data_IF_134655162745
#
_entry.id   IF_134655162745
#
_cell.length_a   1.000
_cell.length_b   1.000
_cell.length_c   1.000
_cell.angle_alpha   90.00
_cell.angle_beta   90.00
_cell.angle_gamma   90.00
#
_symmetry.space_group_name_H-M   'P 1'
#
loop_
_entity.id
_entity.type
_entity.pdbx_description
1 polymer ?
#
# COMPACT_ATOMS: atom_id res chain seq x y z
N UNK A 1 8.40 -64.49 -55.71
CA UNK A 1 8.23 -63.00 -55.61
C UNK A 1 9.18 -62.61 -54.76
N UNK A 2 9.99 -62.40 -55.27
CA UNK A 2 11.40 -61.74 -54.63
C UNK A 2 10.92 -60.41 -54.04
N UNK A 3 11.31 -60.41 -52.19
CA UNK A 3 11.79 -58.87 -52.18
C UNK A 3 12.62 -58.91 -51.41
N UNK A 4 13.73 -58.34 -51.57
CA UNK A 4 15.12 -58.13 -51.10
C UNK A 4 15.31 -56.58 -50.01
N UNK A 5 15.41 -57.09 -49.14
CA UNK A 5 16.49 -55.99 -47.86
C UNK A 5 17.40 -56.28 -47.62
N UNK A 6 18.59 -55.50 -48.47
CA UNK A 6 19.91 -56.03 -47.79
C UNK A 6 20.30 -54.81 -46.81
N UNK A 7 20.41 -54.88 -45.92
CA UNK A 7 20.98 -54.10 -44.39
C UNK A 7 22.54 -55.01 -43.83
N UNK A 8 23.11 -53.87 -43.73
CA UNK A 8 25.24 -54.04 -44.08
C UNK A 8 25.41 -54.60 -42.61
N UNK A 9 26.67 -55.48 -43.06
CA UNK A 9 27.76 -55.84 -41.88
C UNK A 9 27.75 -54.93 -41.79
N UNK A 10 27.89 -53.98 -40.38
CA UNK A 10 28.18 -52.73 -39.96
C UNK A 10 27.83 -52.72 -38.44
N UNK A 11 27.60 -53.65 -37.95
CA UNK A 11 27.21 -53.26 -36.60
C UNK A 11 27.49 -53.98 -35.20
N UNK A 12 29.04 -54.82 -35.50
CA UNK A 12 29.82 -55.31 -34.80
C UNK A 12 30.98 -54.60 -33.88
N UNK A 13 31.08 -53.17 -34.95
CA UNK A 13 32.33 -52.80 -34.33
C UNK A 13 31.81 -51.80 -32.88
N UNK A 14 30.77 -51.00 -32.99
CA UNK A 14 30.27 -50.41 -31.70
C UNK A 14 30.26 -50.98 -30.62
N UNK A 15 30.06 -52.51 -30.75
CA UNK A 15 29.77 -52.61 -29.09
C UNK A 15 31.06 -53.34 -27.96
N UNK A 16 31.98 -53.38 -29.15
CA UNK A 16 33.38 -53.83 -27.89
C UNK A 16 34.40 -52.48 -27.51
N UNK A 17 34.52 -50.84 -28.08
CA UNK A 17 34.86 -49.96 -27.13
C UNK A 17 34.06 -49.18 -26.44
N UNK A 18 32.63 -50.22 -25.43
CA UNK A 18 31.82 -49.18 -24.59
C UNK A 18 32.65 -50.45 -23.15
N UNK A 19 33.29 -50.58 -22.85
CA UNK A 19 34.06 -51.32 -22.24
C UNK A 19 34.94 -50.75 -20.64
N UNK A 20 35.59 -49.30 -21.55
CA UNK A 20 36.27 -48.55 -20.45
C UNK A 20 35.96 -47.17 -20.63
N UNK A 21 35.93 -46.73 -19.18
CA UNK A 21 35.82 -45.59 -18.94
C UNK A 21 33.95 -45.19 -18.44
N UNK A 22 33.75 -46.02 -17.52
CA UNK A 22 32.34 -45.30 -16.34
C UNK A 22 33.20 -45.40 -14.80
N UNK A 23 34.13 -44.08 -14.95
CA UNK A 23 34.40 -43.27 -13.99
C UNK A 23 33.78 -42.08 -13.66
N UNK A 24 32.46 -41.90 -13.61
CA UNK A 24 31.52 -40.53 -13.07
C UNK A 24 32.19 -40.07 -12.10
N UNK A 25 32.70 -38.87 -12.49
CA UNK A 25 33.54 -38.00 -11.18
C UNK A 25 31.80 -37.74 -10.76
N UNK A 26 31.60 -37.67 -9.34
CA UNK A 26 29.71 -36.83 -8.82
C UNK A 26 30.38 -35.78 -8.63
N UNK A 27 29.11 -34.84 -9.15
CA UNK A 27 29.31 -33.18 -8.48
C UNK A 27 29.39 -33.15 -7.12
N UNK A 28 30.28 -32.36 -6.48
CA UNK A 28 30.31 -32.16 -4.96
C UNK A 28 28.61 -31.65 -4.48
N UNK A 29 28.96 -31.72 -2.85
CA UNK A 29 27.48 -31.12 -2.83
C UNK A 29 27.18 -29.69 -3.02
N UNK A 30 26.12 -29.04 -3.26
CA UNK A 30 25.78 -27.72 -3.28
C UNK A 30 26.32 -26.80 -2.32
N UNK A 31 27.48 -25.89 -2.80
CA UNK A 31 27.83 -25.41 -0.95
C UNK A 31 26.59 -24.66 -0.70
N UNK A 32 26.93 -24.42 0.69
CA UNK A 32 25.64 -23.52 1.53
C UNK A 32 25.12 -22.41 1.10
N UNK A 33 23.78 -22.56 1.16
CA UNK A 33 23.27 -20.77 0.74
C UNK A 33 23.85 -19.98 1.21
N UNK A 34 24.52 -18.70 0.86
CA UNK A 34 25.29 -17.61 0.80
C UNK A 34 24.46 -16.94 1.92
N UNK A 35 24.90 -16.19 2.87
CA UNK A 35 24.36 -15.45 3.87
C UNK A 35 23.37 -14.47 3.30
N UNK A 36 21.99 -14.10 4.04
CA UNK A 36 21.52 -13.33 3.79
C UNK A 36 21.81 -11.91 3.41
N UNK A 37 22.05 -10.94 2.29
CA UNK A 37 22.16 -9.70 2.00
C UNK A 37 21.48 -8.71 2.90
N UNK A 38 22.14 -7.99 3.45
CA UNK A 38 21.40 -6.68 4.18
C UNK A 38 20.15 -6.15 3.88
N UNK A 39 19.49 -5.44 4.78
CA UNK A 39 17.78 -5.72 4.02
C UNK A 39 17.95 -3.92 3.18
N UNK A 40 18.04 -3.68 2.13
CA UNK A 40 18.06 -2.51 1.59
C UNK A 40 16.66 -1.42 2.04
N UNK A 41 17.03 -0.68 2.85
CA UNK A 41 16.29 0.19 3.55
C UNK A 41 16.36 1.32 2.55
N UNK A 42 15.21 1.35 1.13
CA UNK A 42 15.37 2.66 0.32
C UNK A 42 15.31 3.88 0.80
N UNK A 43 15.66 4.70 1.92
CA UNK A 43 16.12 5.73 2.53
C UNK A 43 16.09 6.71 1.32
N UNK A 44 15.46 7.18 0.63
CA UNK A 44 15.77 8.11 -0.71
C UNK A 44 17.27 9.43 0.02
N UNK A 45 16.55 9.98 1.52
CA UNK A 45 17.58 11.09 1.93
C UNK A 45 18.08 10.81 3.32
N UNK A 46 19.28 11.30 3.67
CA UNK A 46 19.76 10.62 4.64
C UNK A 46 20.92 12.05 5.11
N UNK A 47 20.43 12.38 6.66
CA UNK A 47 21.08 13.60 7.01
C UNK A 47 22.39 12.82 7.95
N UNK A 48 23.30 14.01 7.56
CA UNK A 48 25.02 14.44 8.10
C UNK A 48 25.08 14.96 8.85
N UNK A 49 25.92 15.36 10.12
CA UNK A 49 26.15 16.74 10.67
C UNK A 49 27.28 17.26 9.75
N UNK A 50 28.09 16.77 9.23
CA UNK A 50 29.30 17.39 8.28
C UNK A 50 29.86 16.29 7.56
N UNK A 51 30.70 16.75 6.22
CA UNK A 51 31.45 15.85 5.63
C UNK A 51 32.23 14.39 5.96
N UNK A 52 32.60 14.83 7.54
CA UNK A 52 33.31 13.64 7.92
C UNK A 52 32.53 12.78 8.32
N UNK A 53 31.38 13.19 8.92
CA UNK A 53 30.25 11.81 9.61
C UNK A 53 29.44 11.17 7.70
N UNK A 54 29.52 12.10 6.85
CA UNK A 54 29.26 11.09 5.33
C UNK A 54 30.06 10.49 5.02
N UNK A 55 31.11 10.55 5.42
CA UNK A 55 32.48 9.84 4.71
C UNK A 55 32.80 9.14 5.45
N UNK A 56 32.51 8.57 6.84
CA UNK A 56 32.45 7.64 7.63
C UNK A 56 31.85 6.36 7.04
N UNK A 57 30.78 7.05 6.73
CA UNK A 57 29.25 5.71 6.52
C UNK A 57 29.10 6.18 4.51
N UNK A 58 30.07 6.08 3.97
CA UNK A 58 30.45 5.87 2.72
C UNK A 58 29.55 4.51 2.15
N UNK A 59 30.19 3.53 3.00
CA UNK A 59 29.71 2.10 2.04
C UNK A 59 28.00 1.96 2.62
N UNK A 60 27.74 2.54 3.58
CA UNK A 60 26.75 2.45 3.88
C UNK A 60 25.29 3.03 3.09
N UNK A 61 25.88 3.96 2.23
CA UNK A 61 24.92 4.88 1.30
C UNK A 61 24.84 3.98 0.09
N UNK A 62 23.33 3.82 -0.41
CA UNK A 62 23.40 3.38 -1.71
C UNK A 62 23.41 4.63 -2.82
N UNK A 63 23.96 4.21 -3.96
CA UNK A 63 24.02 5.65 -5.12
C UNK A 63 22.32 5.73 -5.71
N UNK A 64 22.49 7.48 -5.33
CA UNK A 64 20.73 7.36 -5.82
C UNK A 64 20.54 8.33 -4.49
N UNK A 65 20.99 8.20 -3.56
CA UNK A 65 20.69 8.34 -2.41
C UNK A 65 21.28 10.06 -2.29
N UNK A 66 19.76 11.06 -1.76
CA UNK A 66 20.19 12.17 -1.18
C UNK A 66 20.81 12.56 0.14
N UNK A 67 22.23 13.59 0.27
CA UNK A 67 22.23 13.89 1.64
C UNK A 67 22.31 15.53 1.60
N UNK A 68 21.94 15.52 3.32
CA UNK A 68 21.68 17.15 3.80
C UNK A 68 22.73 17.19 4.52
N UNK A 69 23.65 18.10 4.67
CA UNK A 69 24.46 18.48 5.68
C UNK A 69 23.41 19.47 6.48
N UNK A 70 23.56 19.23 7.80
CA UNK A 70 23.07 20.36 8.82
C UNK A 70 24.14 21.23 8.88
N UNK A 71 24.89 21.69 9.32
CA UNK A 71 25.71 22.39 9.43
C UNK A 71 26.03 23.30 8.23
N UNK A 72 26.41 23.11 6.78
CA UNK A 72 26.10 23.93 5.83
C UNK A 72 24.76 24.61 5.04
N UNK A 73 24.00 23.62 5.53
CA UNK A 73 23.12 23.41 4.61
C UNK A 73 22.76 23.04 3.04
N UNK A 74 24.08 22.07 2.54
CA UNK A 74 24.61 21.44 1.51
C UNK A 74 23.80 20.44 1.34
N UNK A 75 23.30 20.19 0.39
CA UNK A 75 22.96 18.68 -0.46
C UNK A 75 23.66 18.21 -1.44
N UNK A 76 24.10 16.84 -1.34
CA UNK A 76 24.69 15.81 -1.77
C UNK A 76 23.86 14.98 -2.85
N UNK A 77 24.36 14.06 -3.49
CA UNK A 77 23.70 13.43 -4.22
C UNK A 77 25.11 11.94 -4.74
N UNK A 78 24.31 10.75 -4.04
CA UNK A 78 25.73 9.78 -4.13
C UNK A 78 25.40 8.72 -5.61
N UNK A 79 26.95 9.52 -6.47
CA UNK A 79 26.95 8.62 -7.36
C UNK A 79 27.85 7.76 -7.95
N UNK A 80 27.73 6.81 -8.85
CA UNK A 80 28.96 5.40 -8.49
C UNK A 80 30.22 5.86 -7.95
N UNK A 81 30.80 6.78 -8.13
CA UNK A 81 32.30 6.39 -7.75
C UNK A 81 32.73 8.46 -6.96
N UNK A 82 31.41 8.66 -6.21
CA UNK A 82 31.71 9.71 -5.12
C UNK A 82 30.51 10.49 -4.83
N UNK A 83 30.34 11.93 -4.50
CA UNK A 83 29.20 12.74 -4.32
C UNK A 83 29.62 13.70 -4.92
N UNK A 84 27.96 14.11 -5.69
CA UNK A 84 27.85 15.41 -6.36
C UNK A 84 27.43 16.10 -5.50
N UNK A 85 27.34 17.99 -5.37
CA UNK A 85 27.02 18.65 -4.46
C UNK A 85 25.35 19.32 -5.40
N UNK A 86 24.53 19.68 -5.20
CA UNK A 86 23.35 19.74 -5.59
C UNK A 86 23.66 22.01 -4.95
N UNK A 87 23.53 22.30 -5.93
CA UNK A 87 23.35 23.82 -6.10
C UNK A 87 21.59 24.53 -5.69
N UNK A 88 21.61 24.53 -4.60
CA UNK A 88 20.33 25.37 -3.47
C UNK A 88 20.25 26.74 -4.39
N UNK A 89 18.97 27.18 -4.41
CA UNK A 89 18.74 28.39 -4.59
C UNK A 89 18.74 29.18 -3.79
N UNK A 90 18.01 30.15 -3.89
CA UNK A 90 17.55 31.19 -2.59
C UNK A 90 16.78 30.57 -1.21
N UNK A 91 17.80 30.96 -0.43
CA UNK A 91 16.78 30.46 1.04
C UNK A 91 15.59 31.46 1.14
N UNK A 92 14.41 31.21 1.19
CA UNK A 92 13.29 30.87 1.22
C UNK A 92 13.34 31.25 2.84
N UNK A 93 13.00 33.02 3.50
CA UNK A 93 13.10 32.56 4.89
C UNK A 93 11.91 32.38 5.36
N UNK A 94 11.90 31.64 6.79
CA UNK A 94 10.57 31.61 7.75
C UNK A 94 10.32 32.99 8.43
N UNK A 95 9.01 33.06 7.92
CA UNK A 95 9.30 34.39 8.73
C UNK A 95 9.43 34.23 10.47
N UNK A 96 9.49 35.74 10.89
CA UNK A 96 10.30 35.06 12.69
C UNK A 96 8.41 35.54 13.15
N UNK A 97 7.67 35.91 12.69
CA UNK A 97 6.65 35.40 12.99
C UNK A 97 5.83 34.78 13.20
N UNK A 98 6.26 33.66 12.30
CA UNK A 98 6.06 31.97 12.52
C UNK A 98 6.34 31.75 14.21
N UNK A 99 5.54 32.03 14.68
CA UNK A 99 5.33 31.38 16.45
C UNK A 99 5.59 29.79 16.04
N UNK A 100 6.58 29.06 16.39
CA UNK A 100 6.45 27.60 16.14
C UNK A 100 4.96 27.41 16.77
N UNK A 101 4.40 26.50 16.23
CA UNK A 101 3.22 25.67 16.80
C UNK A 101 3.39 25.23 18.52
N UNK A 102 1.83 25.99 18.87
CA UNK A 102 2.53 26.17 20.96
C UNK A 102 2.64 24.67 20.61
N UNK A 103 3.86 24.76 21.73
CA UNK A 103 4.04 23.30 22.39
C UNK A 103 2.84 23.00 23.44
N UNK A 104 1.95 22.34 23.62
CA UNK A 104 1.32 21.85 24.20
C UNK A 104 2.03 21.51 25.64
N UNK A 105 1.81 22.99 26.31
CA UNK A 105 2.13 22.77 27.94
C UNK A 105 1.10 21.45 28.39
N UNK A 106 1.49 20.66 29.02
CA UNK A 106 0.81 19.37 29.77
C UNK A 106 0.61 19.31 30.72
N UNK A 107 -0.35 20.37 30.45
CA UNK A 107 -1.55 20.49 31.69
C UNK A 107 -2.90 21.10 30.87
N UNK A 108 -3.99 20.17 31.53
CA UNK A 108 -5.15 20.16 31.96
C UNK A 108 -6.19 19.44 30.56
N UNK A 109 -5.09 18.70 29.94
CA UNK A 109 -5.98 17.72 28.86
C UNK A 109 -6.11 16.76 29.58
N UNK A 110 -7.34 16.39 30.58
CA UNK A 110 -7.76 14.85 30.33
C UNK A 110 -7.44 13.71 29.24
N UNK A 111 -6.26 12.99 29.48
CA UNK A 111 -5.89 12.43 28.70
C UNK A 111 -7.02 11.50 28.18
N UNK A 112 -7.57 11.88 26.99
CA UNK A 112 -8.30 10.80 26.42
C UNK A 112 -7.33 9.73 26.11
N UNK A 113 -7.62 8.24 26.73
CA UNK A 113 -6.62 7.28 26.50
C UNK A 113 -5.86 7.22 25.31
N UNK A 114 -4.58 7.45 25.44
CA UNK A 114 -3.63 7.09 24.20
C UNK A 114 -4.53 6.28 23.54
N UNK A 115 -4.77 6.49 22.19
CA UNK A 115 -5.55 5.21 21.56
C UNK A 115 -4.74 3.83 21.74
N UNK A 116 -5.45 2.81 22.15
CA UNK A 116 -4.52 1.89 22.80
C UNK A 116 -4.25 1.05 20.96
N UNK A 117 -2.79 1.38 20.32
CA UNK A 117 -2.49 0.73 18.93
C UNK A 117 -3.57 -0.28 18.56
N UNK A 118 -4.30 0.43 17.87
CA UNK A 118 -5.39 -0.65 17.16
C UNK A 118 -4.47 -1.82 16.74
N UNK A 119 -4.41 -2.73 17.01
CA UNK A 119 -3.51 -3.94 16.84
C UNK A 119 -3.89 -4.48 15.59
N UNK A 120 -3.05 -4.73 14.35
CA UNK A 120 -3.17 -5.13 13.34
C UNK A 120 -3.47 -6.34 13.62
N UNK A 121 -3.71 -7.23 14.89
CA UNK A 121 -4.00 -8.27 15.03
C UNK A 121 -5.41 -8.38 15.89
N UNK A 122 -6.46 -9.26 15.41
CA UNK A 122 -7.56 -10.01 15.80
C UNK A 122 -7.11 -11.00 16.26
N UNK A 123 -7.06 -10.97 17.55
CA UNK A 123 -7.16 -12.45 18.32
C UNK A 123 -6.06 -13.30 18.17
N UNK A 124 -4.43 -12.33 17.72
CA UNK A 124 -3.35 -12.69 17.15
C UNK A 124 -3.57 -13.43 16.06
N UNK A 125 -4.15 -12.54 15.13
CA UNK A 125 -3.97 -12.91 13.84
C UNK A 125 -4.12 -12.34 13.06
N UNK A 126 -3.04 -11.95 11.95
CA UNK A 126 -3.46 -10.29 11.18
C UNK A 126 -4.22 -9.78 10.38
N UNK A 127 -4.78 -8.55 10.35
CA UNK A 127 -6.14 -8.42 9.31
C UNK A 127 -6.17 -6.75 8.79
N UNK A 128 -6.91 -7.04 7.59
CA UNK A 128 -6.71 -5.25 7.56
C UNK A 128 -7.87 -4.41 7.50
N UNK A 129 -7.98 -3.48 8.11
CA UNK A 129 -9.06 -2.46 8.54
C UNK A 129 -9.55 -1.72 7.20
N UNK A 130 -10.70 -1.60 7.56
CA UNK A 130 -11.46 -0.93 6.18
C UNK A 130 -12.37 0.46 7.14
N UNK A 131 -12.24 1.38 7.40
CA UNK A 131 -12.03 2.71 7.90
C UNK A 131 -13.02 3.79 7.12
N UNK A 132 -13.94 4.50 7.56
CA UNK A 132 -14.18 5.56 6.84
C UNK A 132 -13.93 7.28 7.42
N UNK A 133 -13.22 8.23 6.51
CA UNK A 133 -13.26 9.43 6.62
C UNK A 133 -13.79 9.61 7.25
N UNK A 134 -14.04 10.97 8.61
CA UNK A 134 -14.30 11.79 9.37
C UNK A 134 -16.09 12.53 8.98
N UNK A 135 -15.32 12.75 7.18
CA UNK A 135 -16.74 13.28 6.42
C UNK A 135 -16.83 12.90 5.19
N UNK A 136 -17.93 13.66 4.71
CA UNK A 136 -18.51 13.02 3.67
C UNK A 136 -18.01 14.19 2.36
N UNK A 137 -17.26 13.72 0.83
CA UNK A 137 -16.62 14.38 0.74
C UNK A 137 -17.34 14.36 -0.98
N UNK A 138 -16.78 15.50 -2.13
CA UNK A 138 -17.52 15.03 -3.11
C UNK A 138 -16.58 14.57 -4.31
N UNK A 139 -16.62 14.77 -5.58
CA UNK A 139 -15.90 13.95 -6.41
C UNK A 139 -14.42 14.66 -6.40
N UNK A 140 -14.43 16.45 -5.90
CA UNK A 140 -13.17 17.09 -5.71
C UNK A 140 -12.03 16.38 -4.65
N UNK A 141 -11.46 15.73 -4.36
CA UNK A 141 -10.62 15.03 -3.29
C UNK A 141 -9.59 14.91 -3.62
N UNK A 142 -8.51 15.08 -2.18
CA UNK A 142 -7.12 14.44 -2.12
C UNK A 142 -7.18 13.33 -1.49
N UNK A 143 -8.23 12.05 -1.80
CA UNK A 143 -8.38 11.10 -1.07
C UNK A 143 -7.78 10.35 -0.11
N UNK A 144 -6.04 10.01 -0.91
CA UNK A 144 -4.98 9.12 -0.36
C UNK A 144 -4.58 10.23 0.89
N UNK A 145 -4.24 11.38 0.92
CA UNK A 145 -3.90 12.30 1.41
C UNK A 145 -5.14 12.40 2.94
N UNK A 146 -6.24 12.47 2.54
CA UNK A 146 -7.07 12.28 3.54
C UNK A 146 -7.36 10.76 4.48
N UNK A 147 -6.61 10.14 4.00
CA UNK A 147 -6.75 8.76 4.25
C UNK A 147 -5.52 8.45 5.64
N UNK A 148 -4.42 9.18 4.49
CA UNK A 148 -3.00 8.86 5.64
C UNK A 148 -3.56 10.17 6.77
N UNK A 149 -3.94 11.38 6.91
CA UNK A 149 -3.92 12.21 7.61
C UNK A 149 -4.66 11.90 9.09
N UNK A 150 -5.86 11.64 8.40
CA UNK A 150 -7.00 11.22 9.86
C UNK A 150 -6.71 9.73 10.36
N UNK A 151 -5.92 8.65 9.82
CA UNK A 151 -5.25 8.13 10.20
C UNK A 151 -4.66 8.06 11.48
N UNK A 152 -3.47 8.62 10.62
CA UNK A 152 -2.10 9.53 11.77
C UNK A 152 -2.69 10.25 13.22
N UNK A 153 -3.69 11.23 12.79
CA UNK A 153 -4.67 11.66 13.74
C UNK A 153 -4.90 10.89 14.72
N UNK A 154 -5.98 9.83 14.80
CA UNK A 154 -6.42 8.83 14.89
C UNK A 154 -5.47 8.09 15.87
N UNK A 155 -4.03 8.00 15.97
CA UNK A 155 -3.16 7.33 16.26
C UNK A 155 -2.55 5.76 15.65
N UNK A 156 -3.23 5.52 14.12
CA UNK A 156 -2.83 4.66 13.59
C UNK A 156 -1.87 5.09 12.77
N UNK A 157 -1.26 3.41 13.01
CA UNK A 157 0.73 3.44 12.43
C UNK A 157 0.13 2.87 11.38
N UNK A 158 -0.51 2.09 10.83
CA UNK A 158 -0.89 1.54 9.26
C UNK A 158 -0.92 2.42 8.61
N UNK A 159 -0.30 1.78 6.97
CA UNK A 159 -0.58 2.67 6.14
C UNK A 159 -1.98 2.71 4.95
N UNK A 160 -2.66 3.21 5.38
CA UNK A 160 -3.94 3.49 4.52
C UNK A 160 -3.81 4.39 3.09
N UNK A 161 -4.89 3.89 2.46
CA UNK A 161 -5.12 4.24 1.00
C UNK A 161 -6.29 4.16 1.12
N UNK A 162 -6.96 5.51 -0.36
CA UNK A 162 -8.65 5.29 -0.29
C UNK A 162 -8.92 4.05 -0.92
N UNK A 163 -10.19 3.80 -0.58
CA UNK A 163 -11.01 3.09 -1.59
C UNK A 163 -11.69 2.85 -2.46
N UNK A 164 -11.01 4.05 -3.88
CA UNK A 164 -11.47 4.49 -4.80
C UNK A 164 -10.26 3.59 -6.05
N UNK A 165 -10.71 3.75 -7.05
CA UNK A 165 -10.00 3.65 -8.03
C UNK A 165 -9.83 4.93 -8.92
N UNK A 166 -8.35 5.15 -8.91
CA UNK A 166 -7.80 6.34 -9.49
C UNK A 166 -7.16 6.43 -10.87
N UNK A 167 -6.63 7.46 -11.53
CA UNK A 167 -5.99 7.31 -12.97
C UNK A 167 -5.45 6.24 -13.42
N UNK A 168 -4.34 5.69 -12.32
CA UNK A 168 -3.37 4.56 -12.76
C UNK A 168 -3.79 3.71 -12.11
N UNK A 169 -5.09 3.48 -11.17
CA UNK A 169 -5.20 2.58 -10.48
C UNK A 169 -6.34 1.74 -10.07
N UNK A 170 -6.38 0.16 -10.34
CA UNK A 170 -7.69 -0.31 -10.42
C UNK A 170 -8.31 -0.11 -8.91
N UNK A 171 -8.72 -0.11 -7.97
CA UNK A 171 -9.40 -0.26 -6.67
C UNK A 171 -8.85 -2.26 -6.50
N UNK A 172 -9.67 -3.22 -7.38
CA UNK A 172 -9.07 -4.01 -6.82
C UNK A 172 -7.31 -4.42 -6.49
N UNK A 173 -6.25 -3.47 -6.77
CA UNK A 173 -5.23 -3.15 -6.87
C UNK A 173 -4.36 -2.30 -5.73
N UNK A 174 -5.48 -1.85 -5.16
CA UNK A 174 -5.10 -1.04 -4.08
C UNK A 174 -4.33 -2.13 -2.50
N UNK A 175 -4.52 -2.90 -2.27
CA UNK A 175 -4.13 -3.73 -1.45
C UNK A 175 -2.77 -4.65 -2.02
N UNK A 176 -1.87 -5.05 -1.22
CA UNK A 176 -0.78 -5.66 -1.99
C UNK A 176 -1.14 -7.31 -1.84
N UNK A 177 -0.84 -7.71 -3.21
CA UNK A 177 -0.81 -8.96 -3.71
C UNK A 177 -0.94 -9.95 -2.61
N UNK A 178 0.39 -9.95 -1.82
CA UNK A 178 0.19 -10.97 -1.03
C UNK A 178 -0.78 -10.98 0.31
N UNK A 179 -1.09 -9.76 0.19
CA UNK A 179 -2.17 -9.24 1.65
C UNK A 179 -3.51 -10.19 1.34
N UNK A 180 -3.85 -10.31 0.14
CA UNK A 180 -5.43 -9.69 -0.52
C UNK A 180 -6.28 -11.21 -0.63
N UNK A 181 -5.19 -12.83 -0.03
CA UNK A 181 -5.96 -13.58 0.01
C UNK A 181 -6.79 -14.33 1.57
N UNK A 182 -5.18 -13.68 2.46
CA UNK A 182 -4.89 -14.33 3.27
C UNK A 182 -5.22 -13.75 4.74
N UNK A 183 -6.00 -12.17 4.78
CA UNK A 183 -5.96 -11.19 5.85
C UNK A 183 -7.55 -11.40 5.52
N UNK A 184 -8.53 -11.26 6.90
CA UNK A 184 -9.85 -10.59 6.53
C UNK A 184 -9.80 -9.39 6.90
N UNK A 185 -10.77 -8.49 6.12
CA UNK A 185 -10.93 -7.28 6.14
C UNK A 185 -12.02 -7.16 7.43
N UNK A 186 -11.65 -6.20 7.99
CA UNK A 186 -12.64 -5.57 9.64
C UNK A 186 -12.23 -4.39 9.77
N UNK A 187 -14.05 -3.84 10.54
CA UNK A 187 -13.91 -2.36 10.22
C UNK A 187 -12.89 -1.52 11.83
N UNK A 188 -12.66 -0.27 12.06
CA UNK A 188 -12.71 0.04 13.04
C UNK A 188 -12.08 -0.76 14.49
N UNK A 189 -13.06 -1.36 14.82
CA UNK A 189 -13.30 -2.17 16.09
C UNK A 189 -12.86 -4.03 15.90
N UNK A 190 -12.02 -4.19 14.70
CA UNK A 190 -12.23 -5.70 14.43
C UNK A 190 -13.24 -6.77 14.44
N UNK A 191 -14.19 -6.01 14.08
CA UNK A 191 -15.48 -6.94 13.71
C UNK A 191 -15.71 -6.78 12.19
N UNK A 192 -15.47 -8.24 11.82
CA UNK A 192 -15.42 -8.52 10.31
C UNK A 192 -16.32 -8.43 9.24
N UNK A 193 -16.09 -7.38 8.28
CA UNK A 193 -16.54 -7.09 7.09
C UNK A 193 -16.62 -8.35 6.10
N UNK A 194 -15.53 -8.78 5.31
CA UNK A 194 -15.48 -9.57 4.22
C UNK A 194 -14.07 -10.56 5.00
N UNK A 195 -14.06 -11.70 4.40
CA UNK A 195 -13.61 -12.57 4.70
C UNK A 195 -11.87 -12.64 4.32
N UNK A 196 -12.00 -11.86 2.47
CA UNK A 196 -10.47 -11.47 2.82
C UNK A 196 -10.57 -10.21 1.21
N UNK A 197 -9.35 -9.53 1.41
CA UNK A 197 -9.85 -8.74 -0.08
C UNK A 197 -10.09 -8.93 -1.36
N UNK A 198 -10.15 -10.39 -2.04
CA UNK A 198 -10.91 -10.81 -3.18
C UNK A 198 -11.86 -10.72 -3.26
N UNK A 199 -12.66 -11.37 -2.07
CA UNK A 199 -13.53 -11.28 -1.90
C UNK A 199 -15.00 -10.42 -2.21
N UNK A 200 -13.95 -9.35 -2.10
CA UNK A 200 -14.98 -7.72 -2.62
C UNK A 200 -14.97 -7.83 -3.98
N UNK A 201 -14.48 -8.37 -4.80
CA UNK A 201 -14.59 -8.35 -6.45
C UNK A 201 -14.46 -9.17 -6.87
N UNK A 202 -15.71 -10.07 -6.62
CA UNK A 202 -16.20 -11.54 -7.01
C UNK A 202 -17.55 -11.46 -7.87
N UNK A 203 -17.96 -10.19 -8.30
CA UNK A 203 -18.84 -9.60 -8.67
C UNK A 203 -20.12 -9.46 -8.38
N UNK A 204 -20.46 -9.83 -7.21
CA UNK A 204 -21.21 -9.85 -6.11
C UNK A 204 -21.94 -8.66 -5.93
N UNK A 205 -20.71 -7.31 -6.48
CA UNK A 205 -21.00 -6.11 -5.88
C UNK A 205 -20.30 -6.01 -4.25
N UNK A 206 -19.76 -6.55 -3.66
CA UNK A 206 -18.85 -6.50 -2.68
C UNK A 206 -19.81 -6.82 -1.73
N UNK A 207 -20.60 -7.98 -1.37
CA UNK A 207 -21.94 -7.83 -0.63
C UNK A 207 -21.68 -7.70 0.47
N UNK A 208 -21.99 -7.05 1.73
CA UNK A 208 -21.49 -7.08 3.41
C UNK A 208 -22.93 -7.31 4.40
N UNK A 209 -22.47 -7.66 5.26
CA UNK A 209 -23.75 -7.63 6.30
C UNK A 209 -23.64 -6.48 7.00
N UNK A 210 -25.25 -5.54 6.76
CA UNK A 210 -25.20 -3.95 7.03
C UNK A 210 -25.56 -4.14 8.94
N UNK A 211 -25.86 -5.30 9.27
CA UNK A 211 -25.42 -5.01 10.84
C UNK A 211 -24.53 -5.04 11.44
N UNK A 212 -23.10 -5.57 10.63
CA UNK A 212 -22.00 -5.09 11.19
C UNK A 212 -21.44 -3.78 10.53
N UNK A 213 -21.32 -2.77 11.47
CA UNK A 213 -20.78 -1.11 11.65
C UNK A 213 -19.83 -0.70 10.75
N UNK A 214 -19.36 0.35 9.56
CA UNK A 214 -18.22 1.15 9.49
C UNK A 214 -18.50 2.14 10.12
N UNK A 215 -17.02 2.47 10.67
CA UNK A 215 -16.88 3.18 11.34
C UNK A 215 -15.80 4.32 10.90
N UNK A 216 -16.14 5.82 11.18
CA UNK A 216 -14.98 6.51 10.50
C UNK A 216 -13.88 7.02 11.76
N UNK A 217 -12.52 7.30 11.39
CA UNK A 217 -11.46 7.19 12.18
C UNK A 217 -11.61 7.81 13.63
N UNK A 218 -12.40 8.63 14.02
CA UNK A 218 -13.13 8.85 14.68
C UNK A 218 -14.03 8.64 15.68
N UNK A 219 -14.22 6.99 15.41
CA UNK A 219 -15.00 6.06 15.98
C UNK A 219 -17.00 6.36 15.58
N UNK A 220 -17.41 7.24 14.67
CA UNK A 220 -18.43 7.34 14.43
C UNK A 220 -19.11 6.12 13.64
N UNK A 221 -20.39 5.73 13.53
CA UNK A 221 -20.91 4.83 12.64
C UNK A 221 -21.51 5.42 12.12
N UNK A 222 -20.90 5.12 10.74
CA UNK A 222 -21.33 6.14 9.18
C UNK A 222 -22.72 5.78 8.64
N UNK A 223 -23.36 4.51 9.30
CA UNK A 223 -24.64 4.28 8.73
C UNK A 223 -25.84 4.92 9.70
N UNK A 224 -25.31 5.10 11.02
CA UNK A 224 -26.36 5.94 11.65
C UNK A 224 -25.87 7.50 12.40
N UNK A 225 -24.77 7.82 11.96
CA UNK A 225 -24.35 9.07 12.62
C UNK A 225 -25.11 10.22 11.40
N UNK A 226 -25.46 11.10 11.99
CA UNK A 226 -26.15 12.33 10.94
C UNK A 226 -25.08 12.89 10.43
N UNK A 227 -23.83 12.83 10.40
CA UNK A 227 -23.21 13.84 9.92
C UNK A 227 -22.61 13.33 8.26
N UNK A 228 -23.40 12.17 7.72
CA UNK A 228 -23.74 11.44 6.88
C UNK A 228 -24.67 11.34 6.41
N UNK A 229 -25.65 12.26 5.81
CA UNK A 229 -26.83 12.22 5.66
C UNK A 229 -27.22 11.39 4.64
N UNK A 230 -26.45 11.49 3.27
CA UNK A 230 -26.24 10.18 2.42
C UNK A 230 -25.60 8.73 2.38
N UNK A 231 -26.47 7.65 2.91
CA UNK A 231 -25.62 6.35 3.01
C UNK A 231 -25.11 5.72 2.28
N UNK A 232 -24.37 6.70 1.35
CA UNK A 232 -23.80 6.50 -0.50
C UNK A 232 -22.14 6.27 -0.02
N UNK A 233 -21.64 5.19 -0.77
CA UNK A 233 -19.72 5.36 -0.57
C UNK A 233 -19.39 5.54 -2.42
N UNK A 234 -18.37 6.51 -2.27
CA UNK A 234 -18.10 6.58 -3.57
C UNK A 234 -17.16 5.46 -4.14
N UNK A 235 -16.88 4.73 -5.05
CA UNK A 235 -15.56 4.00 -5.49
C UNK A 235 -14.99 3.84 -6.86
N UNK A 236 -15.95 4.49 -8.14
CA UNK A 236 -15.21 4.48 -8.82
C UNK A 236 -14.45 4.04 -9.91
N UNK A 237 -15.32 2.22 -9.62
CA UNK A 237 -15.32 0.81 -10.08
C UNK A 237 -15.99 0.25 -10.71
N UNK A 238 -16.11 -0.55 -11.14
CA UNK A 238 -16.74 -1.79 -11.63
C UNK A 238 -17.45 -2.63 -10.47
N UNK A 239 -17.58 -3.69 -10.46
CA UNK A 239 -18.10 -4.87 -9.48
C UNK A 239 -17.25 -5.78 -9.14
N UNK A 240 -16.26 -5.43 -9.89
CA UNK A 240 -14.45 -6.32 -9.95
C UNK A 240 -13.66 -5.43 -9.38
N UNK A 241 -13.77 -4.33 -9.40
CA UNK A 241 -12.81 -3.36 -9.14
C UNK A 241 -11.80 -2.95 -9.56
N UNK A 242 -12.29 -2.93 -11.35
CA UNK A 242 -11.69 -2.44 -12.41
C UNK A 242 -12.13 -0.60 -12.37
N UNK A 243 -11.24 0.40 -12.59
CA UNK A 243 -11.66 1.56 -13.34
C UNK A 243 -12.36 1.90 -13.78
N UNK A 244 -13.51 2.45 -13.71
CA UNK A 244 -14.43 3.34 -15.12
C UNK A 244 -14.08 4.78 -15.02
N UNK A 245 -13.18 5.01 -16.18
CA UNK A 245 -12.22 6.57 -16.21
C UNK A 245 -14.02 7.13 -16.75
N UNK A 246 -15.43 6.45 -17.10
CA UNK A 246 -16.14 8.23 -17.60
C UNK A 246 -17.04 7.71 -16.04
N UNK A 247 -16.92 7.34 -15.05
CA UNK A 247 -17.57 7.24 -13.81
C UNK A 247 -16.54 7.46 -12.55
N UNK A 248 -15.74 7.90 -12.55
CA UNK A 248 -15.04 8.39 -11.63
C UNK A 248 -14.45 9.76 -11.62
N UNK A 249 -15.09 10.57 -11.46
CA UNK A 249 -14.98 12.55 -11.22
C UNK A 249 -13.71 12.59 -11.94
N UNK A 250 -13.48 12.73 -12.73
CA UNK A 250 -11.95 12.88 -13.42
C UNK A 250 -11.04 12.63 -13.10
N UNK A 251 -10.91 11.15 -12.06
CA UNK A 251 -9.92 11.09 -11.49
C UNK A 251 -9.94 11.68 -10.06
N UNK A 252 -11.26 11.80 -9.76
CA UNK A 252 -11.54 12.35 -8.31
C UNK A 252 -10.61 14.33 -7.89
N UNK A 253 -10.99 14.93 -9.10
CA UNK A 253 -10.29 15.99 -9.44
C UNK A 253 -11.48 16.85 -9.78
N UNK A 254 -12.97 16.71 -9.99
CA UNK A 254 -13.77 17.73 -10.08
C UNK A 254 -15.39 18.00 -9.43
N UNK A 255 -16.05 18.21 -8.72
CA UNK A 255 -17.20 18.64 -8.06
C UNK A 255 -18.40 18.78 -9.17
N UNK A 256 -18.38 19.15 -10.64
CA UNK A 256 -19.12 19.63 -11.20
C UNK A 256 -20.44 18.89 -11.26
N UNK A 257 -21.50 19.32 -11.42
CA UNK A 257 -22.83 18.55 -11.49
C UNK A 257 -23.19 18.24 -12.96
N UNK A 258 -22.31 18.12 -13.96
CA UNK A 258 -22.80 17.21 -15.17
C UNK A 258 -21.69 16.22 -15.10
N UNK A 259 -20.23 16.40 -14.11
CA UNK A 259 -19.61 15.23 -13.87
C UNK A 259 -19.72 13.75 -13.07
N UNK A 260 -19.83 12.67 -13.56
CA UNK A 260 -20.57 11.70 -12.84
C UNK A 260 -19.20 10.72 -12.77
N UNK A 261 -19.53 9.88 -10.87
CA UNK A 261 -19.02 9.24 -10.11
C UNK A 261 -19.81 7.73 -10.34
N UNK A 262 -18.97 6.66 -10.39
CA UNK A 262 -19.28 5.43 -9.71
C UNK A 262 -19.72 5.40 -8.07
N UNK A 263 -20.63 5.26 -7.43
CA UNK A 263 -21.26 5.03 -6.09
C UNK A 263 -22.16 4.04 -5.48
N UNK A 264 -22.01 3.16 -4.18
CA UNK A 264 -22.92 2.33 -4.25
C UNK A 264 -23.51 3.11 -2.78
N UNK A 265 -25.00 2.85 -2.80
CA UNK A 265 -26.04 2.70 -1.45
C UNK A 265 -25.53 1.32 -0.64
N UNK A 266 -24.80 1.79 0.09
CA UNK A 266 -24.52 0.96 1.79
C UNK A 266 -26.21 0.38 2.31
N UNK A 267 -27.16 0.92 2.35
CA UNK A 267 -28.79 0.34 2.56
C UNK A 267 -28.92 -1.26 1.65
N UNK A 268 -28.28 -1.25 0.73
CA UNK A 268 -28.36 -2.32 -0.26
C UNK A 268 -27.34 -3.66 0.09
N UNK A 269 -26.64 -3.21 1.51
CA UNK A 269 -25.55 -4.63 2.09
C UNK A 269 -24.76 -4.69 0.59
N UNK A 270 -24.37 -3.33 -0.07
CA UNK A 270 -22.85 -3.45 -1.56
C UNK A 270 -22.32 -2.13 -1.50
N UNK A 271 -20.99 -2.80 -1.20
CA UNK A 271 -19.68 -2.21 -1.49
C UNK A 271 -19.73 -1.28 -2.81
N UNK A 272 -20.08 -1.95 -4.07
CA UNK A 272 -19.89 -2.27 -5.32
C UNK A 272 -21.17 -1.87 -6.05
N UNK A 273 -22.47 -1.57 -5.62
CA UNK A 273 -23.43 -1.28 -6.42
C UNK A 273 -22.87 -0.53 -7.32
N UNK A 274 -23.78 -0.73 -8.78
CA UNK A 274 -23.18 -0.18 -9.68
C UNK A 274 -24.26 1.61 -10.22
N UNK A 275 -24.38 2.58 -9.57
CA UNK A 275 -24.85 3.37 -9.23
C UNK A 275 -24.00 4.65 -9.91
N UNK A 276 -24.20 5.78 -11.04
CA UNK A 276 -23.90 6.48 -10.82
C UNK A 276 -24.77 7.81 -10.39
N UNK A 277 -23.71 8.79 -9.69
CA UNK A 277 -24.33 10.07 -9.24
C UNK A 277 -23.66 11.50 -9.65
N UNK A 278 -23.98 12.46 -9.66
CA UNK A 278 -22.94 13.38 -9.83
C UNK A 278 -22.23 13.72 -8.92
N UNK A 279 -20.90 14.22 -9.20
CA UNK A 279 -19.71 14.23 -8.57
C UNK A 279 -19.62 15.50 -7.86
N UNK A 280 -20.84 16.22 -7.60
CA UNK A 280 -21.04 17.43 -6.54
C UNK A 280 -22.12 16.77 -5.42
N UNK A 281 -22.28 15.66 -5.39
CA UNK A 281 -22.72 15.05 -4.24
C UNK A 281 -21.67 14.46 -3.08
N UNK A 282 -21.37 14.95 -1.78
CA UNK A 282 -21.34 14.64 -0.64
C UNK A 282 -21.10 12.99 -0.25
N UNK A 283 -20.70 12.01 -0.50
CA UNK A 283 -20.23 11.03 -0.12
C UNK A 283 -19.37 10.15 0.77
N UNK A 284 -19.76 8.91 2.03
CA UNK A 284 -18.58 8.38 2.23
C UNK A 284 -17.77 7.82 1.35
N UNK A 285 -16.14 8.22 2.19
CA UNK A 285 -14.92 7.77 1.11
C UNK A 285 -14.51 6.58 2.60
N UNK A 286 -14.17 5.44 1.87
CA UNK A 286 -13.49 4.48 2.95
C UNK A 286 -11.96 4.70 2.60
N UNK A 287 -11.16 4.26 3.36
CA UNK A 287 -9.67 4.17 3.39
C UNK A 287 -9.56 2.11 4.28
N UNK A 288 -8.24 1.79 3.53
CA UNK A 288 -8.15 0.77 3.49
C UNK A 288 -6.48 0.34 3.76
N UNK A 289 -5.88 -0.22 4.59
CA UNK A 289 -4.73 -0.82 4.89
C UNK A 289 -4.55 -1.71 4.04
N UNK A 290 -3.30 -0.89 3.25
CA UNK A 290 -3.17 -1.45 1.79
C UNK A 290 -2.14 -2.54 1.84
N UNK A 291 -1.37 -3.01 3.22
CA UNK A 291 -0.78 -4.10 3.69
C UNK A 291 -0.59 -3.87 5.03
N UNK A 292 -0.43 -5.11 5.49
CA UNK A 292 -0.08 -5.25 6.95
C UNK A 292 1.97 -5.67 6.91
N UNK A 293 2.17 -4.90 7.97
CA UNK A 293 4.00 -4.63 8.07
C UNK A 293 3.85 -5.29 9.51
N UNK A 294 4.81 -6.59 9.91
CA UNK A 294 4.63 -7.32 10.89
C UNK A 294 5.79 -6.32 11.58
N UNK A 295 6.06 -5.91 12.89
CA UNK A 295 6.46 -5.20 13.45
C UNK A 295 8.16 -6.11 14.04
N UNK A 296 9.22 -5.74 13.57
CA UNK A 296 10.00 -6.40 13.70
C UNK A 296 10.82 -6.49 15.09
N UNK A 297 9.90 -6.37 15.92
CA UNK A 297 10.57 -6.53 17.49
C UNK A 297 8.98 -7.05 18.15
N UNK A 298 9.99 -8.11 19.37
CA UNK A 298 8.95 -8.73 19.85
C UNK A 298 9.45 -10.25 20.02
N UNK A 299 10.99 -10.48 20.50
CA UNK A 299 11.71 -11.41 21.07
C UNK A 299 12.81 -11.14 21.12
#
# INVERSE_FOLDING_TARGET
>A
MSLTFSLKTDDLQHVLYACFVLAAAMPGPPGPPGEPGPPVSRNLITTFQNIAGMLEKVHFVTEGTLIYLSETSEVFIRVRNGWRKLQLGELIPIPDDSLPPPAISSHGFQSLPAPSPISNMNNGKPVLHLVALNLPFSGDMRADFQCFQQAQLAGLTATYRAFLSSHLQDLATVVRKTDRYNLPIVNLKGEMLFHNWESIFKGNGGEFNINVPIYSFDGRNVMTDPSWPQKVIWHGSTANGIRMVSNYCEAWHTSDLAAMGQASPLKKGKLLDQKAYSCSNQFIVLCIENSFVSDPQGK
#
